data_IF_491746457208
#
_entry.id   IF_491746457208
#
_cell.length_a   1.000
_cell.length_b   1.000
_cell.length_c   1.000
_cell.angle_alpha   90.00
_cell.angle_beta   90.00
_cell.angle_gamma   90.00
#
_symmetry.space_group_name_H-M   'P 1'
#
loop_
_entity.id
_entity.type
_entity.pdbx_description
1 polymer ?
#
# COMPACT_ATOMS: atom_id res chain seq x y z
N UNK A 1 -28.32 1.20 -3.92
CA UNK A 1 -28.89 1.27 -2.38
C UNK A 1 -30.45 1.51 -2.40
N UNK A 2 -30.56 2.51 -2.16
CA UNK A 2 -31.68 3.60 -2.03
C UNK A 2 -33.08 3.17 -3.08
N UNK A 3 -32.52 3.26 -3.93
CA UNK A 3 -33.76 2.73 -5.39
C UNK A 3 -34.12 0.96 -5.03
N UNK A 4 -33.39 0.54 -4.36
CA UNK A 4 -33.17 -0.85 -4.27
C UNK A 4 -34.15 -0.95 -2.67
N UNK A 5 -33.95 0.03 -2.03
CA UNK A 5 -34.79 -0.44 -0.75
C UNK A 5 -35.87 0.35 -1.01
N UNK A 6 -36.58 1.26 -1.88
CA UNK A 6 -37.59 1.83 -2.28
C UNK A 6 -38.43 0.63 -3.14
N UNK A 7 -38.05 -0.42 -3.12
CA UNK A 7 -38.50 -1.15 -4.48
C UNK A 7 -38.58 -1.47 -5.53
N UNK A 8 -37.62 0.10 -6.32
CA UNK A 8 -37.41 0.67 -7.44
C UNK A 8 -36.26 -0.51 -8.06
N UNK A 9 -36.96 -1.21 -8.58
CA UNK A 9 -35.66 -2.90 -8.95
C UNK A 9 -35.16 -2.78 -10.51
N UNK A 10 -36.01 -1.87 -11.61
CA UNK A 10 -35.03 -1.16 -12.82
C UNK A 10 -34.52 -0.13 -12.64
N UNK A 11 -34.39 0.65 -11.52
CA UNK A 11 -33.60 2.18 -11.43
C UNK A 11 -32.69 0.93 -10.58
N UNK A 12 -32.57 0.26 -9.61
CA UNK A 12 -31.37 -0.47 -8.93
C UNK A 12 -30.69 -0.55 -9.73
N UNK A 13 -30.90 -1.61 -10.55
CA UNK A 13 -30.60 -2.53 -11.93
C UNK A 13 -29.78 -1.27 -13.01
N UNK A 14 -30.31 -0.14 -12.79
CA UNK A 14 -29.55 0.72 -14.09
C UNK A 14 -28.36 1.87 -13.42
N UNK A 15 -28.50 1.90 -11.95
CA UNK A 15 -27.61 2.26 -11.28
C UNK A 15 -26.27 1.89 -11.14
N UNK A 16 -26.55 0.39 -10.80
CA UNK A 16 -25.64 -0.92 -10.26
C UNK A 16 -24.90 -1.25 -11.41
N UNK A 17 -25.46 -1.38 -12.63
CA UNK A 17 -24.59 -1.23 -13.92
C UNK A 17 -23.86 -0.19 -14.22
N UNK A 18 -24.32 1.09 -14.09
CA UNK A 18 -23.69 2.06 -13.76
C UNK A 18 -22.35 1.74 -13.47
N UNK A 19 -22.50 1.66 -11.78
CA UNK A 19 -21.59 1.77 -10.98
C UNK A 19 -20.44 0.94 -11.12
N UNK A 20 -21.13 -0.41 -12.01
CA UNK A 20 -19.97 -1.51 -12.17
C UNK A 20 -19.33 -1.49 -13.60
N UNK A 21 -19.83 -0.88 -14.61
CA UNK A 21 -19.32 -1.11 -16.30
C UNK A 21 -19.04 0.11 -16.41
N UNK A 22 -19.25 1.50 -15.63
CA UNK A 22 -19.00 2.79 -15.88
C UNK A 22 -18.39 3.30 -15.42
N UNK A 23 -18.34 3.30 -13.92
CA UNK A 23 -17.60 4.30 -13.18
C UNK A 23 -16.94 3.03 -12.58
N UNK A 24 -16.65 1.52 -12.77
CA UNK A 24 -15.80 0.80 -12.47
C UNK A 24 -15.34 0.36 -11.35
N UNK A 25 -16.39 0.59 -10.51
CA UNK A 25 -16.62 0.15 -8.83
C UNK A 25 -16.24 -1.64 -8.70
N UNK A 26 -15.16 -1.68 -8.15
CA UNK A 26 -14.74 -2.79 -7.51
C UNK A 26 -14.68 -3.08 -5.95
N UNK A 27 -15.62 -2.88 -5.20
CA UNK A 27 -15.94 -3.31 -3.41
C UNK A 27 -17.05 -4.61 -4.41
N UNK A 28 -16.89 -5.60 -4.53
CA UNK A 28 -17.54 -6.87 -5.06
C UNK A 28 -17.98 -7.65 -3.82
N UNK A 29 -17.00 -7.40 -2.56
CA UNK A 29 -17.05 -8.37 -1.46
C UNK A 29 -18.06 -7.60 -0.38
N UNK A 30 -18.40 -6.18 -0.81
CA UNK A 30 -19.07 -5.17 0.19
C UNK A 30 -20.24 -5.01 -0.58
N UNK A 31 -20.60 -5.07 -1.85
CA UNK A 31 -21.64 -5.29 -2.52
C UNK A 31 -22.48 -6.55 -2.70
N UNK A 32 -21.84 -7.84 -2.52
CA UNK A 32 -22.02 -9.13 -2.36
C UNK A 32 -23.01 -9.34 -0.88
N UNK A 33 -22.71 -8.50 0.02
CA UNK A 33 -22.51 -8.57 1.33
C UNK A 33 -24.12 -7.57 1.70
N UNK A 34 -23.96 -6.51 0.98
CA UNK A 34 -25.20 -5.19 1.09
C UNK A 34 -26.56 -6.03 1.52
N UNK A 35 -27.12 -5.63 2.19
CA UNK A 35 -28.67 -5.85 2.63
C UNK A 35 -29.65 -5.55 1.84
N UNK A 36 -29.24 -4.50 1.77
CA UNK A 36 -29.97 -3.61 0.69
C UNK A 36 -30.71 -3.86 -0.69
N UNK A 37 -29.54 -4.49 -1.34
CA UNK A 37 -29.65 -5.65 -2.33
C UNK A 37 -30.79 -6.92 -2.33
N UNK A 38 -31.35 -6.72 -1.30
CA UNK A 38 -32.10 -8.56 -0.73
C UNK A 38 -33.14 -8.47 -2.10
N UNK A 39 -34.03 -7.69 -2.55
CA UNK A 39 -34.81 -7.78 -3.48
C UNK A 39 -34.44 -8.03 -5.01
N UNK A 40 -33.14 -7.89 -5.09
CA UNK A 40 -31.96 -8.30 -6.06
C UNK A 40 -31.59 -9.71 -6.12
N UNK A 41 -31.49 -10.66 -5.21
CA UNK A 41 -31.27 -11.28 -4.58
C UNK A 41 -31.22 -12.77 -5.57
N UNK A 42 -32.72 -13.04 -5.42
CA UNK A 42 -33.13 -14.18 -6.32
C UNK A 42 -33.38 -13.64 -7.86
N UNK A 43 -33.03 -12.79 -8.21
CA UNK A 43 -33.64 -12.03 -10.08
C UNK A 43 -32.03 -13.10 -10.82
N UNK A 44 -32.92 -12.69 -12.15
CA UNK A 44 -31.57 -13.64 -13.08
C UNK A 44 -30.84 -12.18 -13.25
N UNK A 45 -31.03 -11.39 -12.89
CA UNK A 45 -29.72 -10.09 -12.67
C UNK A 45 -28.99 -10.16 -11.94
N UNK A 46 -29.29 -10.62 -10.38
CA UNK A 46 -28.03 -10.93 -9.23
C UNK A 46 -27.61 -12.10 -9.61
N UNK A 47 -28.05 -13.39 -10.17
CA UNK A 47 -26.87 -14.31 -10.71
C UNK A 47 -26.06 -13.69 -11.66
N UNK A 48 -26.60 -13.20 -13.12
CA UNK A 48 -25.51 -12.70 -13.60
C UNK A 48 -24.55 -11.63 -12.80
N UNK A 49 -24.86 -11.11 -12.43
CA UNK A 49 -23.57 -10.15 -11.43
C UNK A 49 -22.74 -10.99 -10.49
N UNK A 50 -23.01 -11.78 -9.80
CA UNK A 50 -22.28 -12.87 -9.41
C UNK A 50 -21.47 -14.09 -10.22
N UNK A 51 -21.57 -14.07 -11.12
CA UNK A 51 -20.89 -14.86 -12.02
C UNK A 51 -20.02 -13.91 -12.86
N UNK A 52 -20.77 -12.52 -12.95
CA UNK A 52 -19.68 -11.44 -13.45
C UNK A 52 -18.64 -11.27 -12.43
N UNK A 53 -19.12 -11.22 -11.43
CA UNK A 53 -18.04 -10.75 -10.06
C UNK A 53 -17.09 -11.49 -9.55
N UNK A 54 -17.45 -13.38 -10.09
CA UNK A 54 -16.44 -14.31 -9.60
C UNK A 54 -15.62 -14.11 -10.89
N UNK A 55 -16.19 -13.95 -12.04
CA UNK A 55 -14.99 -14.69 -13.10
C UNK A 55 -13.72 -12.99 -12.78
N UNK A 56 -14.01 -11.90 -12.14
CA UNK A 56 -13.22 -10.65 -12.15
C UNK A 56 -12.34 -11.32 -10.96
N UNK A 57 -12.88 -11.72 -9.72
CA UNK A 57 -11.76 -12.09 -8.84
C UNK A 57 -10.79 -13.26 -8.94
N UNK A 58 -11.61 -14.28 -10.01
CA UNK A 58 -10.23 -15.61 -10.69
C UNK A 58 -9.95 -14.76 -11.51
N UNK A 59 -9.81 -13.16 -12.62
CA UNK A 59 -8.98 -12.89 -13.14
C UNK A 59 -7.88 -11.77 -11.85
N UNK A 60 -8.40 -11.19 -10.86
CA UNK A 60 -7.09 -10.90 -9.88
C UNK A 60 -6.39 -11.87 -9.13
N UNK A 61 -6.71 -13.23 -9.27
CA UNK A 61 -5.31 -14.10 -9.23
C UNK A 61 -4.52 -14.87 -9.85
N UNK A 62 -4.29 -13.96 -10.99
CA UNK A 62 -3.27 -14.10 -11.77
C UNK A 62 -2.68 -12.42 -12.13
N UNK A 63 -1.33 -12.56 -11.75
CA UNK A 63 -0.31 -11.75 -11.67
C UNK A 63 -0.26 -11.08 -13.11
N UNK A 64 -0.13 -12.11 -13.68
CA UNK A 64 -0.77 -11.15 -15.56
C UNK A 64 -1.76 -10.47 -15.86
N UNK A 65 -2.40 -10.70 -14.94
CA UNK A 65 -3.92 -9.48 -15.22
C UNK A 65 -3.74 -8.14 -14.50
N UNK A 66 -3.00 -8.16 -13.44
CA UNK A 66 -3.06 -6.15 -12.89
C UNK A 66 -2.21 -5.98 -13.74
N UNK A 67 -2.54 -4.44 -13.61
CA UNK A 67 -2.14 -3.54 -14.61
C UNK A 67 -0.92 -2.46 -14.01
N UNK A 68 0.02 -2.07 -14.26
CA UNK A 68 1.67 -1.24 -13.82
C UNK A 68 1.02 0.17 -14.45
N UNK A 69 0.04 0.81 -13.55
CA UNK A 69 -0.40 1.90 -14.51
C UNK A 69 0.25 3.65 -14.14
N UNK A 70 1.09 3.78 -15.50
CA UNK A 70 2.11 5.05 -15.39
C UNK A 70 1.39 6.10 -15.89
N UNK A 71 0.21 6.09 -16.97
CA UNK A 71 0.21 7.39 -17.50
C UNK A 71 -0.33 8.49 -16.78
N UNK A 72 -0.55 8.34 -15.76
CA UNK A 72 -0.83 9.99 -14.80
C UNK A 72 0.92 10.42 -14.47
N UNK A 73 1.99 9.70 -14.56
CA UNK A 73 3.24 10.35 -14.76
C UNK A 73 3.42 11.37 -15.73
N UNK A 74 2.80 10.32 -16.82
CA UNK A 74 2.67 11.17 -17.87
C UNK A 74 2.21 12.97 -18.70
N UNK A 75 1.07 12.48 -18.18
CA UNK A 75 0.13 13.38 -17.82
C UNK A 75 0.55 14.47 -17.12
N UNK A 76 1.36 14.27 -15.77
CA UNK A 76 1.19 15.08 -14.75
C UNK A 76 2.37 16.26 -15.88
N UNK A 77 3.27 15.64 -16.34
CA UNK A 77 4.69 15.99 -17.11
C UNK A 77 4.12 16.78 -17.61
N UNK A 78 3.15 16.26 -19.25
CA UNK A 78 2.35 17.53 -19.82
C UNK A 78 1.79 18.54 -19.63
N UNK A 79 0.94 18.20 -18.02
CA UNK A 79 0.58 19.61 -17.54
C UNK A 79 1.44 20.59 -17.15
N UNK A 80 2.78 19.80 -16.77
CA UNK A 80 4.26 20.68 -16.13
C UNK A 80 4.69 21.34 -17.18
N UNK A 81 5.04 20.80 -18.22
CA UNK A 81 5.18 21.72 -19.35
C UNK A 81 4.57 22.83 -20.22
N UNK A 82 3.29 22.56 -20.03
CA UNK A 82 2.22 23.25 -20.32
C UNK A 82 1.85 24.84 -19.42
N UNK A 83 1.87 24.17 -18.02
CA UNK A 83 1.91 25.51 -17.10
C UNK A 83 3.27 26.17 -16.56
N UNK A 84 4.88 25.92 -17.37
CA UNK A 84 5.54 26.43 -17.20
C UNK A 84 5.57 27.82 -18.57
N UNK A 85 4.84 27.56 -19.63
CA UNK A 85 4.51 28.25 -20.37
C UNK A 85 3.47 29.60 -19.96
N UNK A 86 2.24 29.04 -19.59
CA UNK A 86 1.27 29.94 -19.31
C UNK A 86 0.87 29.85 -17.49
N UNK A 87 1.51 30.90 -16.76
CA UNK A 87 1.76 30.21 -15.48
C UNK A 87 0.33 30.81 -15.18
N UNK A 88 -0.27 31.91 -15.48
CA UNK A 88 -1.32 32.56 -15.03
C UNK A 88 -2.22 31.63 -14.99
N UNK A 89 -2.48 30.47 -15.97
CA UNK A 89 -3.11 29.33 -16.30
C UNK A 89 -3.50 28.50 -15.88
N UNK A 90 -1.90 28.05 -14.67
CA UNK A 90 -1.17 26.67 -14.20
C UNK A 90 -2.31 25.76 -13.27
N UNK A 91 -3.16 26.80 -12.92
CA UNK A 91 -4.43 26.01 -12.05
C UNK A 91 -5.04 25.03 -12.91
N UNK A 92 -5.78 25.61 -14.22
CA UNK A 92 -6.84 25.58 -14.99
C UNK A 92 -5.92 24.47 -15.70
N UNK A 93 -4.61 24.30 -15.89
CA UNK A 93 -4.01 23.32 -16.93
C UNK A 93 -3.67 22.00 -16.35
N UNK A 94 -3.28 22.37 -15.20
CA UNK A 94 -3.17 20.99 -14.33
C UNK A 94 -4.72 20.26 -14.04
N UNK A 95 -5.32 21.15 -14.05
CA UNK A 95 -7.08 20.11 -14.05
C UNK A 95 -7.67 19.56 -15.16
N UNK A 96 -7.16 20.41 -16.38
CA UNK A 96 -7.68 19.83 -17.73
C UNK A 96 -6.49 18.91 -18.11
N UNK A 97 -5.33 18.43 -17.93
CA UNK A 97 -4.05 17.97 -18.47
C UNK A 97 -3.81 16.51 -17.60
N UNK A 98 -4.13 16.72 -16.36
CA UNK A 98 -3.69 15.83 -15.18
C UNK A 98 -5.09 15.42 -14.62
N UNK A 99 -5.98 15.73 -14.02
CA UNK A 99 -6.92 15.53 -13.01
C UNK A 99 -7.81 14.83 -14.16
N UNK A 100 -8.40 16.16 -15.21
CA UNK A 100 -9.48 15.88 -15.55
C UNK A 100 -9.04 14.29 -16.44
N UNK A 101 -7.69 14.35 -16.94
CA UNK A 101 -7.17 12.62 -17.60
C UNK A 101 -6.72 11.90 -16.44
N UNK A 102 -7.13 11.89 -15.39
CA UNK A 102 -7.01 10.57 -14.01
C UNK A 102 -7.31 9.26 -14.56
N UNK A 103 -6.61 8.06 -14.72
CA UNK A 103 -6.62 7.24 -14.49
C UNK A 103 -7.72 7.25 -13.20
N UNK A 104 -8.53 5.95 -12.64
CA UNK A 104 -9.30 5.27 -11.88
C UNK A 104 -8.39 5.49 -10.54
N UNK A 105 -7.38 5.02 -10.53
CA UNK A 105 -6.16 4.98 -9.47
C UNK A 105 -5.76 6.50 -8.90
N UNK A 106 -5.39 7.91 -10.54
CA UNK A 106 -5.65 9.00 -9.41
C UNK A 106 -6.73 9.91 -9.63
N UNK A 107 -8.18 9.60 -9.75
CA UNK A 107 -9.27 9.86 -9.18
C UNK A 107 -9.69 9.47 -7.59
N UNK A 108 -9.15 8.24 -7.07
CA UNK A 108 -9.08 8.10 -5.94
C UNK A 108 -8.24 9.10 -5.15
N UNK A 109 -6.96 8.71 -5.28
CA UNK A 109 -5.67 9.74 -4.81
C UNK A 109 -6.46 10.89 -4.69
N UNK A 110 -6.47 11.67 -5.57
CA UNK A 110 -7.14 13.16 -5.27
C UNK A 110 -8.28 13.20 -4.72
N UNK A 111 -9.01 12.10 -4.04
CA UNK A 111 -9.98 12.53 -3.46
C UNK A 111 -9.49 12.07 -2.07
N UNK A 112 -8.82 11.10 -1.46
CA UNK A 112 -8.07 10.34 -0.14
C UNK A 112 -7.29 10.94 0.03
N UNK A 113 -6.03 12.14 -1.10
CA UNK A 113 -4.71 12.43 -0.46
C UNK A 113 -4.49 14.07 -0.84
N UNK A 114 -4.81 14.03 -2.23
CA UNK A 114 -4.78 15.87 -2.94
C UNK A 114 -5.75 16.47 -2.37
N UNK A 115 -6.78 16.36 -3.10
CA UNK A 115 -7.88 17.09 -2.76
C UNK A 115 -8.10 18.90 -2.75
N UNK A 116 -6.90 19.34 -2.81
CA UNK A 116 -7.53 20.69 -4.01
C UNK A 116 -6.02 20.56 -4.84
N UNK A 117 -6.37 21.33 -6.04
CA UNK A 117 -5.77 22.06 -7.26
C UNK A 117 -4.59 22.89 -6.64
N UNK A 118 -5.04 23.63 -5.71
CA UNK A 118 -4.25 24.98 -5.40
C UNK A 118 -3.58 24.43 -4.51
N UNK A 119 -3.68 23.73 -3.26
CA UNK A 119 -2.43 23.28 -2.27
C UNK A 119 -1.75 22.28 -3.44
N UNK A 120 -1.97 21.71 -3.88
CA UNK A 120 -1.30 20.62 -5.13
C UNK A 120 -0.18 21.97 -5.97
N UNK A 121 -1.09 23.38 -6.90
CA UNK A 121 0.09 23.87 -7.28
C UNK A 121 1.11 24.33 -6.48
N UNK A 122 0.41 25.14 -5.41
CA UNK A 122 1.24 25.58 -4.34
C UNK A 122 2.20 24.84 -3.86
N UNK A 123 2.41 23.47 -3.87
CA UNK A 123 3.55 22.65 -3.23
C UNK A 123 5.12 22.57 -4.19
N UNK A 124 4.32 22.77 -5.75
CA UNK A 124 4.58 22.29 -7.22
C UNK A 124 6.01 23.43 -7.23
N UNK A 125 5.47 24.83 -6.69
CA UNK A 125 5.39 26.40 -7.27
C UNK A 125 6.86 26.24 -6.00
N UNK A 126 6.46 25.60 -4.81
CA UNK A 126 7.96 25.90 -3.80
C UNK A 126 8.72 25.07 -4.06
N UNK A 127 8.85 23.89 -4.89
CA UNK A 127 9.49 22.85 -5.29
C UNK A 127 9.87 22.79 -6.63
N UNK A 128 10.68 24.07 -7.11
CA UNK A 128 10.71 23.60 -8.37
C UNK A 128 12.09 23.19 -9.07
N UNK A 129 13.47 23.47 -7.95
CA UNK A 129 14.61 22.49 -8.46
C UNK A 129 14.25 21.00 -7.96
N UNK A 130 13.36 20.73 -7.35
CA UNK A 130 12.94 19.34 -6.68
C UNK A 130 12.63 18.79 -7.77
N UNK A 131 11.28 18.90 -8.39
CA UNK A 131 10.58 18.75 -9.43
C UNK A 131 10.93 18.67 -10.69
N UNK A 132 12.17 19.83 -11.06
CA UNK A 132 12.83 19.45 -12.26
C UNK A 132 13.57 17.83 -12.21
N UNK A 133 14.19 17.94 -10.89
CA UNK A 133 15.26 16.82 -10.66
C UNK A 133 14.66 15.37 -10.88
N UNK A 134 13.62 15.76 -10.06
CA UNK A 134 12.84 13.93 -10.05
C UNK A 134 11.86 13.79 -11.67
N UNK A 135 12.12 14.23 -12.67
CA UNK A 135 11.50 14.08 -13.99
C UNK A 135 12.04 13.24 -14.41
N UNK A 136 13.36 12.53 -14.85
CA UNK A 136 13.96 11.97 -15.49
C UNK A 136 13.66 10.59 -14.64
N UNK A 137 13.85 10.16 -13.36
CA UNK A 137 13.70 9.64 -12.69
C UNK A 137 12.22 8.82 -11.96
N UNK A 138 11.42 9.75 -12.34
CA UNK A 138 9.78 8.84 -12.37
C UNK A 138 8.72 8.66 -13.40
N UNK A 139 10.47 9.15 -14.86
CA UNK A 139 9.62 8.69 -16.00
C UNK A 139 10.60 7.15 -16.05
N UNK A 140 11.56 6.54 -15.26
CA UNK A 140 11.94 5.88 -15.76
C UNK A 140 11.66 4.31 -15.13
N UNK A 141 10.30 4.76 -14.13
CA UNK A 141 9.61 3.81 -13.52
C UNK A 141 8.60 2.43 -14.50
N UNK A 142 8.60 3.26 -15.94
CA UNK A 142 8.80 2.15 -16.88
C UNK A 142 9.13 1.08 -17.04
N UNK A 143 10.72 1.60 -16.95
CA UNK A 143 11.71 0.20 -17.46
C UNK A 143 11.68 -0.58 -15.64
N UNK A 144 10.70 -0.27 -14.94
CA UNK A 144 10.80 -1.10 -13.42
C UNK A 144 9.97 -1.97 -13.67
N UNK A 145 8.94 -2.07 -14.23
CA UNK A 145 7.73 -2.62 -14.69
C UNK A 145 8.08 -4.47 -14.66
N UNK A 146 9.42 -4.85 -15.37
CA UNK A 146 9.26 -5.94 -15.78
C UNK A 146 9.57 -6.97 -13.89
N UNK A 147 10.37 -6.13 -13.22
CA UNK A 147 10.98 -6.22 -11.91
C UNK A 147 9.70 -6.47 -11.26
N UNK A 148 8.84 -5.39 -11.03
CA UNK A 148 7.43 -5.83 -10.08
C UNK A 148 7.09 -7.00 -10.80
N UNK A 149 6.62 -7.00 -12.05
CA UNK A 149 6.32 -8.12 -12.73
C UNK A 149 6.18 -9.76 -12.06
N UNK A 150 7.79 -9.78 -12.26
CA UNK A 150 8.37 -11.06 -11.44
C UNK A 150 8.14 -11.24 -10.16
N UNK A 151 8.10 -10.34 -8.97
CA UNK A 151 7.94 -10.20 -8.27
C UNK A 151 6.45 -10.45 -7.92
N UNK A 152 5.60 -9.71 -8.58
CA UNK A 152 3.89 -10.50 -8.18
C UNK A 152 3.73 -11.95 -9.06
N UNK A 153 4.75 -12.63 -9.55
CA UNK A 153 4.53 -13.84 -10.01
C UNK A 153 5.42 -14.51 -9.08
N UNK A 154 6.13 -14.11 -8.14
CA UNK A 154 7.14 -15.10 -7.08
C UNK A 154 5.84 -15.28 -6.06
N UNK A 155 5.26 -13.83 -5.49
CA UNK A 155 4.15 -13.97 -4.80
C UNK A 155 3.30 -15.02 -5.31
N UNK A 156 2.52 -15.76 -6.31
CA UNK A 156 1.65 -16.20 -6.87
C UNK A 156 2.40 -17.60 -6.53
N UNK A 157 3.79 -17.65 -6.75
CA UNK A 157 4.16 -19.19 -6.53
C UNK A 157 4.55 -19.83 -4.75
N UNK A 158 4.16 -18.38 -3.91
CA UNK A 158 4.51 -18.34 -2.77
C UNK A 158 3.09 -18.97 -2.27
N UNK A 159 2.64 -18.17 -2.55
CA UNK A 159 1.01 -17.81 -2.21
C UNK A 159 0.07 -18.70 -3.19
N UNK A 160 -0.46 -19.60 -3.15
CA UNK A 160 -1.52 -19.63 -4.54
C UNK A 160 -2.81 -18.90 -4.58
N UNK A 161 -3.13 -18.44 -3.39
CA UNK A 161 -4.30 -17.68 -3.34
C UNK A 161 -4.11 -15.95 -3.43
N UNK A 162 -2.90 -15.63 -3.14
CA UNK A 162 -2.58 -13.94 -3.99
C UNK A 162 -3.91 -13.86 -4.64
N UNK A 163 -4.16 -12.50 -4.77
CA UNK A 163 -4.51 -11.22 -5.34
C UNK A 163 -4.16 -10.23 -5.94
N UNK A 164 -3.84 -9.48 -7.33
CA UNK A 164 -3.35 -9.33 -7.56
C UNK A 164 -4.02 -7.62 -8.16
N UNK A 165 -4.46 -6.83 -7.65
CA UNK A 165 -4.92 -5.58 -7.66
C UNK A 165 -4.49 -4.84 -9.06
N UNK A 166 -5.07 -3.56 -9.05
CA UNK A 166 -4.43 -2.95 -10.46
C UNK A 166 -2.84 -1.78 -9.53
N UNK A 167 -2.21 -1.61 -9.63
CA UNK A 167 -1.05 -0.65 -9.30
C UNK A 167 -0.50 0.62 -9.71
N UNK A 168 -1.30 1.68 -9.25
CA UNK A 168 -1.47 3.19 -10.35
C UNK A 168 -0.37 3.89 -9.49
N UNK A 169 0.70 4.74 -10.49
CA UNK A 169 1.99 5.57 -10.05
C UNK A 169 1.93 6.99 -10.36
N UNK A 170 1.31 7.64 -9.54
CA UNK A 170 1.14 8.98 -9.78
C UNK A 170 2.18 10.02 -9.02
N UNK A 171 2.30 11.50 -9.73
CA UNK A 171 3.35 12.54 -8.80
C UNK A 171 1.74 13.01 -8.08
N UNK A 172 2.47 13.08 -6.55
CA UNK A 172 1.18 13.94 -5.85
C UNK A 172 1.31 14.70 -5.17
N UNK A 173 2.15 15.91 -4.14
CA UNK A 173 2.41 16.67 -3.31
C UNK A 173 3.23 16.06 -2.00
N UNK A 174 3.85 15.17 -2.16
CA UNK A 174 4.25 15.06 -0.66
C UNK A 174 3.03 13.97 0.34
N UNK A 175 1.96 13.65 -0.33
CA UNK A 175 0.69 13.68 0.56
C UNK A 175 0.63 12.30 0.85
N UNK A 176 1.03 10.99 0.57
CA UNK A 176 1.16 9.62 0.74
C UNK A 176 2.08 8.73 0.12
N UNK A 177 2.98 8.29 0.33
CA UNK A 177 3.97 7.06 -0.73
C UNK A 177 3.60 5.94 -1.04
N UNK A 178 2.35 5.56 -0.17
CA UNK A 178 1.31 4.43 -1.06
C UNK A 178 0.07 4.48 -0.01
N UNK A 179 -0.93 4.12 -0.74
CA UNK A 179 -2.15 4.11 0.04
C UNK A 179 -2.79 3.08 -0.91
N UNK A 180 -3.99 2.61 -0.77
CA UNK A 180 -5.54 1.06 -1.59
C UNK A 180 -6.30 2.04 -1.39
N UNK A 181 -6.74 1.79 -2.67
CA UNK A 181 -8.40 2.19 -2.95
C UNK A 181 -9.14 0.75 -3.69
N UNK A 182 -10.54 0.81 -3.46
CA UNK A 182 -11.38 -0.52 -4.20
C UNK A 182 -10.18 -0.80 -5.78
N UNK A 183 -9.92 0.56 -6.66
CA UNK A 183 -9.42 -0.01 -7.25
C UNK A 183 -8.12 -0.29 -7.75
N UNK A 184 -7.37 -0.06 -6.63
CA UNK A 184 -5.76 -1.18 -6.60
C UNK A 184 -4.94 -0.25 -5.71
N UNK A 185 -3.36 -0.24 -5.59
CA UNK A 185 -2.71 0.00 -5.39
C UNK A 185 -2.57 1.70 -5.70
N UNK A 186 -2.24 2.50 -4.79
CA UNK A 186 -2.40 4.01 -5.09
C UNK A 186 -0.93 4.58 -4.70
N UNK A 187 0.27 4.71 -5.79
CA UNK A 187 1.98 4.91 -5.01
C UNK A 187 2.18 6.50 -5.66
N UNK A 188 2.20 7.08 -4.52
CA UNK A 188 2.87 9.02 -4.70
C UNK A 188 4.52 8.39 -4.93
N UNK A 189 4.71 8.68 -6.44
CA UNK A 189 6.01 8.37 -6.57
C UNK A 189 6.97 9.56 -6.22
N UNK A 190 6.58 10.71 -6.28
CA UNK A 190 7.12 11.95 -5.40
C UNK A 190 7.85 11.90 -4.76
N UNK A 191 7.98 10.49 -3.53
CA UNK A 191 8.51 10.55 -2.58
C UNK A 191 9.69 9.14 -2.47
N UNK A 192 9.98 8.45 -3.84
CA UNK A 192 10.29 7.34 -3.99
C UNK A 192 11.20 7.29 -5.06
N UNK A 193 12.30 8.58 -5.44
CA UNK A 193 12.96 8.37 -6.65
C UNK A 193 13.72 9.45 -6.40
N UNK A 194 14.46 9.23 -5.34
CA UNK A 194 15.77 9.84 -4.13
C UNK A 194 17.09 9.43 -5.07
N UNK A 195 17.93 9.90 -5.48
CA UNK A 195 19.44 10.06 -5.97
C UNK A 195 20.66 11.33 -5.07
N UNK A 196 21.76 10.64 -4.96
CA UNK A 196 22.55 11.62 -4.79
C UNK A 196 22.57 13.29 -5.90
N UNK A 197 21.53 12.92 -6.57
CA UNK A 197 21.72 14.21 -7.41
C UNK A 197 20.55 15.23 -7.14
N UNK A 198 19.60 14.47 -6.60
CA UNK A 198 18.07 15.09 -6.27
C UNK A 198 18.87 16.36 -5.00
N UNK A 199 17.90 17.72 -5.65
CA UNK A 199 18.64 18.80 -4.32
C UNK A 199 17.60 18.59 -3.44
N UNK A 200 17.75 18.30 -2.26
CA UNK A 200 17.02 18.36 -1.19
C UNK A 200 16.66 19.61 -0.56
N UNK A 201 17.16 21.09 -1.11
CA UNK A 201 17.18 22.09 0.00
C UNK A 201 15.61 22.54 0.31
N UNK A 202 14.76 22.48 -0.87
CA UNK A 202 13.41 22.89 -1.11
C UNK A 202 12.53 22.09 -0.10
N UNK A 203 13.21 21.15 0.07
CA UNK A 203 12.37 20.11 1.35
C UNK A 203 12.64 20.26 3.22
N UNK A 204 11.54 20.20 3.19
CA UNK A 204 11.37 19.81 5.23
C UNK A 204 12.34 18.81 5.57
N UNK A 205 12.30 18.89 6.61
CA UNK A 205 12.89 17.71 7.72
C UNK A 205 12.25 16.50 7.44
N UNK A 206 11.26 16.85 7.88
CA UNK A 206 10.03 15.25 7.01
C UNK A 206 10.03 14.78 5.82
N UNK A 207 10.45 15.55 4.91
CA UNK A 207 9.98 15.18 3.70
C UNK A 207 11.93 14.24 3.37
N UNK A 208 12.44 15.38 3.74
CA UNK A 208 14.01 14.44 3.69
C UNK A 208 14.20 13.14 4.46
N UNK A 209 13.67 13.21 5.39
CA UNK A 209 13.73 11.77 6.22
C UNK A 209 12.86 10.58 5.61
N UNK A 210 11.56 10.81 4.99
CA UNK A 210 11.20 9.90 4.55
C UNK A 210 11.29 10.10 2.50
N UNK A 211 12.05 10.38 2.33
CA UNK A 211 12.67 10.47 0.75
C UNK A 211 13.38 9.21 0.41
N UNK A 212 12.54 8.60 0.04
CA UNK A 212 13.46 6.77 -0.57
C UNK A 212 13.94 6.82 -1.65
N UNK A 213 14.99 6.26 -1.61
CA UNK A 213 15.88 5.86 -2.87
C UNK A 213 15.31 5.11 -3.95
N UNK A 214 15.71 5.54 -5.56
CA UNK A 214 14.56 5.31 -6.64
C UNK A 214 14.63 3.90 -6.84
N UNK A 215 15.86 3.35 -6.70
CA UNK A 215 16.41 1.36 -6.49
C UNK A 215 15.10 0.71 -5.82
N UNK A 216 14.89 1.63 -4.37
CA UNK A 216 13.83 0.95 -3.20
C UNK A 216 12.22 0.82 -4.22
N UNK A 217 11.72 1.18 -5.32
CA UNK A 217 10.92 1.49 -5.31
C UNK A 217 9.71 -0.15 -5.96
N UNK A 218 10.57 -0.82 -6.41
CA UNK A 218 10.22 -2.45 -6.50
C UNK A 218 9.52 -3.25 -5.15
N UNK A 219 11.00 -2.97 -4.43
CA UNK A 219 10.84 -3.37 -2.84
C UNK A 219 9.59 -2.61 -2.11
N UNK A 220 9.68 -1.77 -1.92
CA UNK A 220 8.24 -0.84 -1.69
C UNK A 220 6.53 -1.38 -2.55
N UNK A 221 6.73 -1.63 -3.60
CA UNK A 221 5.36 -1.89 -4.47
C UNK A 221 5.17 -3.39 -3.88
N UNK A 222 6.49 -3.99 -3.27
CA UNK A 222 6.14 -5.22 -3.33
C UNK A 222 5.63 -5.30 -1.66
N UNK A 223 5.90 -4.68 -1.01
CA UNK A 223 5.46 -4.26 0.83
C UNK A 223 4.13 -4.08 0.50
N UNK A 224 3.51 -3.24 -0.18
CA UNK A 224 2.05 -2.70 -0.37
C UNK A 224 1.46 -3.68 -1.29
N UNK A 225 2.14 -4.54 -1.78
CA UNK A 225 1.41 -6.00 -2.24
C UNK A 225 0.54 -6.89 -1.35
N UNK A 226 1.73 -6.93 -0.41
CA UNK A 226 1.26 -7.69 1.14
C UNK A 226 -0.17 -7.58 1.68
N UNK A 227 -0.30 -5.85 1.86
CA UNK A 227 -1.50 -5.48 2.44
C UNK A 227 -2.72 -5.77 1.97
N UNK A 228 -2.98 -6.09 0.40
CA UNK A 228 -3.75 -6.45 -0.73
C UNK A 228 -4.51 -7.85 -0.13
N UNK A 229 -3.17 -8.53 0.35
CA UNK A 229 -3.52 -9.87 1.10
C UNK A 229 -3.63 -10.31 2.33
N UNK A 230 -4.00 -9.35 3.33
CA UNK A 230 -4.58 -9.33 4.72
C UNK A 230 -5.85 -9.05 4.80
N UNK A 231 -6.40 -8.73 4.06
CA UNK A 231 -8.28 -8.94 3.96
C UNK A 231 -9.11 -9.79 4.96
N UNK A 232 -8.23 -11.06 4.90
CA UNK A 232 -9.04 -12.21 5.75
C UNK A 232 -8.46 -11.65 7.62
N UNK A 233 -7.78 -11.07 7.46
CA UNK A 233 -6.63 -11.17 9.28
C UNK A 233 -7.66 -10.32 9.87
N UNK A 234 -8.05 -11.12 11.30
CA UNK A 234 -9.19 -9.90 12.23
C UNK A 234 -8.34 -9.10 13.01
N UNK A 235 -9.56 -7.88 12.54
CA UNK A 235 -9.13 -6.56 13.18
C UNK A 235 -9.00 -6.50 14.47
N UNK A 236 -8.00 -5.50 14.94
CA UNK A 236 -7.78 -5.19 16.33
C UNK A 236 -7.16 -3.73 16.72
N UNK A 237 -6.69 -3.66 17.66
CA UNK A 237 -6.13 -1.84 18.43
C UNK A 237 -4.95 -1.74 18.91
N UNK A 238 -4.55 -3.41 18.88
CA UNK A 238 -3.34 -3.29 19.89
C UNK A 238 -1.93 -3.24 18.88
N UNK A 239 -1.22 -2.75 19.47
CA UNK A 239 0.16 -2.52 19.38
C UNK A 239 0.67 -3.98 18.41
N UNK A 240 0.42 -5.31 19.11
CA UNK A 240 1.12 -6.63 18.49
C UNK A 240 0.50 -6.74 17.19
N UNK A 241 -0.72 -6.50 16.74
CA UNK A 241 -2.10 -6.61 15.75
C UNK A 241 -0.91 -5.42 14.71
N UNK A 242 -0.73 -4.17 14.64
CA UNK A 242 -0.30 -3.11 14.07
C UNK A 242 1.12 -3.58 13.54
N UNK A 243 2.22 -4.42 14.71
CA UNK A 243 3.40 -4.74 14.45
C UNK A 243 2.82 -6.02 13.43
N UNK A 244 2.45 -7.16 13.83
CA UNK A 244 2.46 -8.36 12.86
C UNK A 244 2.09 -7.61 11.67
N UNK A 245 1.26 -6.72 11.39
CA UNK A 245 0.54 -6.70 9.82
C UNK A 245 2.20 -5.79 9.24
N UNK A 246 2.42 -4.64 9.84
CA UNK A 246 3.62 -4.08 8.80
C UNK A 246 4.29 -4.97 8.87
N UNK A 247 5.30 -5.74 9.98
CA UNK A 247 6.52 -6.75 9.62
C UNK A 247 6.20 -8.00 9.52
N UNK A 248 4.78 -8.01 9.04
CA UNK A 248 4.42 -9.19 7.74
C UNK A 248 4.63 -8.72 6.46
N UNK A 249 4.31 -7.71 6.46
CA UNK A 249 4.72 -7.53 5.02
C UNK A 249 6.10 -6.70 4.70
N UNK A 250 6.75 -6.54 5.93
CA UNK A 250 8.57 -6.65 5.50
C UNK A 250 9.07 -7.91 5.11
N UNK A 251 8.54 -8.85 6.11
CA UNK A 251 9.08 -10.42 6.16
C UNK A 251 8.80 -10.85 4.70
N UNK A 252 7.84 -10.37 3.92
CA UNK A 252 7.23 -11.66 2.62
C UNK A 252 7.78 -10.42 1.82
N UNK A 253 8.14 -9.87 1.82
CA UNK A 253 8.92 -8.78 0.65
C UNK A 253 10.13 -9.28 0.61
N UNK A 254 10.99 -9.42 1.91
CA UNK A 254 12.47 -9.66 1.62
C UNK A 254 12.23 -11.50 1.30
N UNK A 255 11.37 -12.27 1.63
CA UNK A 255 11.27 -13.33 0.87
C UNK A 255 10.79 -13.11 -0.55
N UNK A 256 10.38 -12.43 -1.26
CA UNK A 256 9.97 -12.36 -2.63
C UNK A 256 11.05 -11.52 -3.04
N UNK A 257 11.82 -10.05 -2.33
CA UNK A 257 12.63 -9.79 -3.57
C UNK A 257 14.55 -9.91 -3.25
N UNK A 258 14.29 -10.74 -1.84
CA UNK A 258 15.68 -11.13 -1.17
C UNK A 258 16.28 -9.79 -0.51
N UNK A 259 15.06 -8.56 -0.47
CA UNK A 259 15.86 -7.36 -0.24
C UNK A 259 15.06 -7.03 1.03
N UNK A 260 15.08 -6.35 2.51
CA UNK A 260 14.39 -5.78 3.03
C UNK A 260 14.15 -4.68 3.52
N UNK A 261 12.77 -3.86 3.57
CA UNK A 261 12.52 -2.74 2.94
C UNK A 261 12.64 -1.80 3.93
N UNK A 262 13.00 -2.23 5.58
CA UNK A 262 13.40 -1.66 6.80
C UNK A 262 14.98 -1.87 7.23
N UNK A 263 15.56 -2.08 6.28
CA UNK A 263 16.68 -2.38 6.78
C UNK A 263 17.55 -1.59 7.72
N UNK A 264 16.95 -0.22 7.54
CA UNK A 264 17.85 1.16 8.83
C UNK A 264 17.31 0.52 10.31
N UNK A 265 15.71 -0.08 10.40
CA UNK A 265 15.45 -0.78 11.78
C UNK A 265 16.75 -1.71 12.19
N UNK A 266 16.26 -2.51 11.05
CA UNK A 266 17.32 -4.20 11.33
C UNK A 266 19.27 -3.58 11.88
N UNK A 267 19.46 -2.86 11.33
CA UNK A 267 20.79 -2.12 11.84
C UNK A 267 20.99 -1.92 12.99
N UNK A 268 19.69 -0.66 13.10
CA UNK A 268 20.25 -0.52 14.85
C UNK A 268 19.23 -1.53 16.03
N UNK A 269 18.68 -2.45 15.32
CA UNK A 269 18.55 -3.45 16.46
C UNK A 269 19.32 -4.69 16.77
N UNK A 270 20.56 -4.67 15.77
CA UNK A 270 21.40 -5.45 15.98
C UNK A 270 21.99 -5.89 17.15
N UNK A 271 22.27 -4.72 18.05
CA UNK A 271 22.76 -5.03 19.48
C UNK A 271 21.34 -4.83 20.38
N UNK A 272 20.26 -4.45 19.85
CA UNK A 272 19.48 -3.90 21.20
C UNK A 272 18.13 -4.71 21.03
N UNK A 273 18.20 -6.05 20.23
CA UNK A 273 17.06 -6.89 20.08
C UNK A 273 16.13 -7.16 21.73
N UNK A 274 17.23 -7.67 22.61
CA UNK A 274 16.90 -7.83 23.77
C UNK A 274 16.00 -6.58 24.64
N UNK A 275 16.67 -5.44 24.75
CA UNK A 275 15.83 -3.81 25.16
C UNK A 275 14.58 -3.94 24.48
N UNK A 276 14.72 -3.97 23.06
CA UNK A 276 14.20 -3.76 21.90
C UNK A 276 12.31 -4.43 22.10
N UNK A 277 12.69 -5.47 22.83
CA UNK A 277 11.75 -6.75 22.83
C UNK A 277 10.98 -6.81 24.07
N UNK A 278 11.94 -5.95 25.19
CA UNK A 278 11.60 -5.98 26.35
C UNK A 278 10.69 -4.88 26.72
N UNK A 279 10.92 -3.55 25.62
CA UNK A 279 10.04 -2.30 26.34
C UNK A 279 8.83 -2.66 24.99
N UNK A 280 8.68 -3.51 23.91
CA UNK A 280 7.94 -3.78 23.44
C UNK A 280 6.62 -4.56 24.01
N UNK A 281 7.41 -5.35 24.64
CA UNK A 281 6.00 -6.35 25.42
C UNK A 281 5.48 -5.23 26.76
N UNK A 282 5.74 -4.16 27.38
CA UNK A 282 5.15 -3.75 28.01
C UNK A 282 3.99 -2.69 27.84
N UNK A 283 4.24 -2.54 26.42
CA UNK A 283 2.88 -1.98 25.28
C UNK A 283 2.22 -2.57 24.60
N UNK A 284 2.68 -4.09 24.03
CA UNK A 284 1.86 -4.52 22.59
C UNK A 284 0.53 -5.47 22.98
N UNK A 285 -0.47 -5.39 24.15
CA UNK A 285 -1.44 -5.76 24.47
C UNK A 285 -2.01 -3.95 24.60
N UNK A 286 -1.70 -2.96 24.20
CA UNK A 286 -2.04 -1.60 24.58
C UNK A 286 -2.37 -0.64 23.06
N UNK A 287 -3.12 0.14 22.99
CA UNK A 287 -3.67 0.88 21.87
C UNK A 287 -2.63 1.73 21.73
N UNK A 288 -1.17 1.56 22.11
CA UNK A 288 -0.02 2.37 22.01
C UNK A 288 1.16 2.34 20.51
N UNK A 289 0.24 1.62 19.44
CA UNK A 289 1.10 1.92 18.10
C UNK A 289 1.78 3.14 17.52
N UNK A 290 1.38 4.06 17.59
CA UNK A 290 2.04 5.35 17.44
C UNK A 290 3.19 5.53 18.50
N UNK A 291 3.33 4.72 19.33
CA UNK A 291 4.88 5.31 19.91
C UNK A 291 6.16 4.21 19.11
N UNK A 292 5.13 3.64 18.38
CA UNK A 292 6.24 2.37 18.07
C UNK A 292 5.98 2.38 15.79
N UNK A 293 5.03 2.74 15.48
CA UNK A 293 4.51 2.76 14.18
C UNK A 293 4.05 3.87 13.78
N UNK A 294 4.48 4.68 12.15
CA UNK A 294 4.68 5.82 11.57
C UNK A 294 4.39 7.07 12.24
N UNK A 295 5.88 6.72 13.23
CA UNK A 295 5.55 8.38 14.66
C UNK A 295 7.29 8.54 14.08
N UNK A 296 7.64 9.13 12.89
CA UNK A 296 8.65 10.16 12.45
C UNK A 296 8.76 11.33 13.53
N UNK A 297 7.82 11.82 14.15
CA UNK A 297 7.85 12.98 14.85
C UNK A 297 8.39 12.95 16.23
N UNK A 298 8.84 11.40 16.75
CA UNK A 298 9.17 11.24 18.06
C UNK A 298 10.54 10.79 17.98
N UNK A 299 11.45 10.47 16.54
CA UNK A 299 12.44 9.94 16.46
C UNK A 299 13.54 10.87 17.14
N UNK A 300 14.85 9.44 17.82
CA UNK A 300 15.87 9.88 18.24
C UNK A 300 16.80 8.78 18.23
N UNK A 301 18.20 9.51 18.73
CA UNK A 301 18.73 8.37 18.21
C UNK A 301 19.26 7.01 18.95
N UNK A 302 18.67 7.32 20.11
CA UNK A 302 17.86 6.28 20.69
C UNK A 302 16.53 4.96 20.03
N UNK A 303 15.75 6.02 19.44
CA UNK A 303 14.98 5.13 19.11
C UNK A 303 14.09 5.46 17.65
N UNK A 304 15.03 4.99 16.48
CA UNK A 304 14.55 5.21 15.35
C UNK A 304 13.01 5.22 15.26
N UNK A 305 12.54 5.49 14.50
CA UNK A 305 10.96 5.35 13.25
C UNK A 305 10.96 4.30 13.40
N UNK A 306 9.68 3.83 13.24
CA UNK A 306 8.67 2.70 12.80
C UNK A 306 9.37 1.13 13.62
N UNK A 307 9.98 1.55 14.59
CA UNK A 307 10.48 0.07 14.97
C UNK A 307 9.86 -1.21 15.51
N UNK A 308 8.20 -1.20 15.24
CA UNK A 308 7.57 -2.13 15.15
C UNK A 308 7.57 -2.71 14.12
N UNK A 309 7.84 -2.07 12.99
CA UNK A 309 8.01 -3.22 11.75
C UNK A 309 8.92 -4.29 12.09
N UNK A 310 10.02 -3.82 12.50
CA UNK A 310 11.28 -4.97 12.85
C UNK A 310 11.31 -6.04 13.91
N UNK A 311 10.05 -5.48 14.70
CA UNK A 311 9.43 -6.25 15.78
C UNK A 311 8.09 -7.62 15.29
N UNK A 312 7.70 -6.89 14.54
CA UNK A 312 6.56 -7.87 13.81
C UNK A 312 7.64 -8.61 12.81
N UNK A 313 8.09 -8.09 12.26
CA UNK A 313 8.93 -8.85 11.10
C UNK A 313 9.91 -10.03 12.07
N UNK A 314 10.09 -10.23 13.16
CA UNK A 314 11.22 -10.93 13.43
C UNK A 314 10.41 -11.70 14.06
N UNK A 315 8.42 -11.53 14.68
CA UNK A 315 7.69 -12.33 14.96
C UNK A 315 7.39 -13.41 13.91
N UNK A 316 7.19 -13.11 12.81
CA UNK A 316 6.40 -13.69 11.56
C UNK A 316 7.85 -14.74 11.04
N UNK A 317 8.92 -14.25 10.96
CA UNK A 317 10.06 -14.49 11.03
C UNK A 317 10.13 -15.81 11.77
N UNK A 318 10.20 -15.85 12.99
CA UNK A 318 10.29 -16.92 13.76
C UNK A 318 9.46 -17.81 13.80
N UNK A 319 7.85 -17.55 13.60
CA UNK A 319 7.10 -18.98 12.90
C UNK A 319 6.85 -19.33 11.88
N UNK A 320 7.85 -18.63 10.55
CA UNK A 320 7.95 -19.25 9.35
C UNK A 320 8.90 -20.05 9.80
N UNK A 321 9.69 -19.89 10.15
CA UNK A 321 11.38 -20.36 10.60
C UNK A 321 11.17 -22.08 11.18
N UNK A 322 10.21 -21.85 12.10
CA UNK A 322 9.76 -22.71 12.88
C UNK A 322 8.80 -23.87 12.40
N UNK A 323 7.97 -23.35 11.24
CA UNK A 323 7.60 -24.13 10.70
C UNK A 323 7.88 -25.12 9.65
N UNK A 324 7.34 -26.78 9.64
CA UNK A 324 7.80 -27.65 9.20
C UNK A 324 7.24 -27.39 7.69
N UNK A 325 5.99 -26.92 7.06
CA UNK A 325 5.62 -26.48 5.70
C UNK A 325 5.22 -25.33 6.08
N UNK A 326 6.52 -24.37 5.02
CA UNK A 326 6.71 -22.68 4.66
C UNK A 326 5.36 -22.40 4.14
N UNK A 327 4.25 -23.19 2.97
CA UNK A 327 3.45 -22.40 2.44
C UNK A 327 2.49 -22.44 3.40
N UNK A 328 2.34 -23.50 4.49
CA UNK A 328 0.74 -23.07 5.55
C UNK A 328 1.62 -22.25 6.04
N UNK A 329 2.70 -22.01 6.53
CA UNK A 329 2.94 -20.83 7.27
C UNK A 329 2.77 -19.52 7.29
N UNK A 330 3.21 -19.14 5.27
CA UNK A 330 2.37 -18.04 4.53
C UNK A 330 0.90 -18.09 4.31
N UNK A 331 0.32 -19.14 4.68
CA UNK A 331 -1.50 -19.22 4.49
C UNK A 331 -2.06 -18.53 5.64
N UNK A 332 -1.33 -19.32 7.15
CA UNK A 332 -1.37 -18.97 7.90
C UNK A 332 -1.36 -17.57 8.27
N UNK A 333 -0.25 -16.67 7.99
CA UNK A 333 -0.02 -15.15 7.85
C UNK A 333 -1.39 -14.15 7.46
N UNK A 334 -1.78 -14.88 6.20
CA UNK A 334 -2.86 -13.79 5.77
C UNK A 334 -4.42 -14.38 6.07
N UNK A 335 -4.45 -15.56 6.99
CA UNK A 335 -5.26 -15.51 7.88
C UNK A 335 -5.67 -15.42 9.60
N UNK A 336 -4.75 -14.99 9.99
CA UNK A 336 -4.79 -14.88 11.82
C UNK A 336 -6.18 -14.37 12.03
N UNK A 337 -6.99 -14.93 13.04
CA UNK A 337 -7.38 -14.72 13.75
C UNK A 337 -7.27 -14.23 15.44
N UNK A 338 -6.24 -14.96 15.79
CA UNK A 338 -5.06 -14.69 17.50
C UNK A 338 -3.79 -14.13 17.28
N UNK A 339 -3.88 -13.13 17.59
CA UNK A 339 -2.14 -12.58 17.46
C UNK A 339 -2.05 -13.29 18.74
N UNK A 340 -1.93 -13.24 19.65
CA UNK A 340 -1.60 -13.32 20.88
C UNK A 340 -1.17 -15.05 20.85
N UNK A 341 -1.59 -15.67 20.23
CA UNK A 341 -1.54 -17.50 19.81
C UNK A 341 -0.35 -17.63 18.81
N UNK A 342 -0.56 -16.46 17.81
CA UNK A 342 0.30 -16.47 16.96
C UNK A 342 2.01 -16.18 17.27
N UNK A 343 1.96 -15.00 18.19
CA UNK A 343 3.11 -15.08 19.05
C UNK A 343 3.82 -15.76 19.81
N UNK A 344 2.93 -16.54 20.87
CA UNK A 344 3.32 -18.00 21.40
C UNK A 344 3.37 -18.87 20.36
N UNK A 345 3.19 -19.13 19.40
CA UNK A 345 3.51 -20.36 18.35
C UNK A 345 4.92 -19.73 17.50
N UNK A 346 4.88 -18.74 17.21
CA UNK A 346 6.04 -18.29 17.11
C UNK A 346 7.51 -18.50 17.84
N UNK A 347 7.08 -18.61 18.95
CA UNK A 347 8.50 -18.93 19.81
C UNK A 347 9.64 -17.75 19.98
N UNK A 348 8.76 -16.36 19.49
CA UNK A 348 10.03 -15.53 19.59
C UNK A 348 10.42 -15.18 21.26
N UNK A 349 9.31 -14.92 21.79
CA UNK A 349 9.74 -14.46 23.39
C UNK A 349 10.59 -15.43 23.60
N UNK A 350 10.57 -16.78 23.55
CA UNK A 350 11.49 -18.01 24.14
C UNK A 350 13.17 -17.57 23.52
N UNK A 351 12.74 -17.58 21.94
CA UNK A 351 14.18 -17.53 21.29
C UNK A 351 15.03 -16.14 21.92
N UNK A 352 14.01 -15.01 22.40
CA UNK A 352 14.49 -13.63 23.06
C UNK A 352 15.29 -14.23 24.87
N UNK A 353 14.78 -14.62 25.45
CA UNK A 353 14.84 -15.25 26.57
C UNK A 353 16.25 -15.52 26.82
N UNK A 354 16.55 -16.73 25.42
CA UNK A 354 17.89 -18.00 25.61
C UNK A 354 18.79 -16.80 24.99
N UNK A 355 18.62 -15.56 23.84
CA UNK A 355 19.55 -14.71 23.54
C UNK A 355 20.69 -14.54 24.39
N UNK A 356 21.75 -14.89 24.39
CA UNK A 356 22.90 -14.36 24.47
C UNK A 356 23.58 -12.92 23.58
N UNK A 357 23.97 -12.25 24.16
CA UNK A 357 24.29 -10.46 23.46
C UNK A 357 25.83 -11.26 23.35
N UNK A 358 26.06 -10.78 21.94
CA UNK A 358 27.23 -11.18 21.66
C UNK A 358 28.27 -9.66 21.81
#
# INVERSE_FOLDING_TARGET
CCYALSGKKDKAIKYLDQALYKYGYKNYDGLLKDKDFALLHHTRYWQKLQAYIEKQKIKLGDPKAAKLVTTDIHHFWSAYDKAAKDTARRKQIFTDYYFNKASPGLQDYYQMKIGSVNAFVKNQDNKKDFYKAIRPLTLQIDKMKPEIMGYLEKLKELYSDAVFPDIYFMIGSWNSAGTASDNGMLLGVDQQVKTPDVPLHELNLWEKNNFVDADRLPIIVTHELIHSQQTKMKEDTTLLFYAIVEGMADFMCELITGKNPSQRQHEFAKRRKKKIWEDFKEEMYLQRYYNWIANGDQESAEKPADLGYYVGYEICKAYYERATDKKQAIRDFFNLQDYKLFLEESGYDEMMKNWKSE
#
